data_IF_178129582004
#
_entry.id   IF_178129582004
#
_cell.length_a   1.000
_cell.length_b   1.000
_cell.length_c   1.000
_cell.angle_alpha   90.00
_cell.angle_beta   90.00
_cell.angle_gamma   90.00
#
_symmetry.space_group_name_H-M   'P 1'
#
loop_
_entity.id
_entity.type
_entity.pdbx_description
1 polymer ?
#
# COMPACT_ATOMS: atom_id res chain seq x y z
N UNK A 1 1.87 -9.67 18.78
CA UNK A 1 1.01 -9.17 19.17
C UNK A 1 1.23 -7.79 19.71
N UNK A 2 1.65 -7.72 21.31
CA UNK A 2 1.69 -6.36 22.06
C UNK A 2 3.15 -5.80 21.97
N UNK A 3 3.91 -6.45 21.41
CA UNK A 3 5.35 -6.17 21.16
C UNK A 3 5.40 -4.87 20.22
N UNK A 4 4.71 -5.55 18.99
CA UNK A 4 4.66 -5.15 17.44
C UNK A 4 3.38 -3.73 17.59
N UNK A 5 2.59 -3.71 18.80
CA UNK A 5 1.35 -2.95 19.01
C UNK A 5 2.01 -1.88 19.38
N UNK A 6 3.12 -2.10 20.70
CA UNK A 6 3.77 -0.81 21.35
C UNK A 6 4.86 -0.18 20.46
N UNK A 7 5.24 -1.09 19.96
CA UNK A 7 6.22 -0.35 19.03
C UNK A 7 5.72 0.32 17.70
N UNK A 8 4.55 0.16 17.25
CA UNK A 8 4.01 0.52 16.07
C UNK A 8 2.80 1.86 16.52
N UNK A 9 2.68 1.85 17.83
CA UNK A 9 1.43 2.42 18.13
C UNK A 9 1.73 4.02 18.12
N UNK A 10 2.71 4.69 17.98
CA UNK A 10 2.59 6.31 18.03
C UNK A 10 2.55 6.81 16.28
N UNK A 11 2.69 5.23 15.47
CA UNK A 11 2.66 5.30 13.96
C UNK A 11 1.15 4.95 13.31
N UNK A 12 1.05 4.03 13.85
CA UNK A 12 -0.59 3.08 13.27
C UNK A 12 -1.75 3.46 14.07
N UNK A 13 -1.39 3.73 15.63
CA UNK A 13 -2.46 4.08 16.32
C UNK A 13 -2.67 2.91 16.48
N UNK A 14 -4.44 2.85 16.91
CA UNK A 14 -5.25 1.80 17.12
C UNK A 14 -5.91 0.77 16.00
N UNK A 15 -5.55 1.35 14.67
CA UNK A 15 -5.74 1.43 13.42
C UNK A 15 -5.74 -0.19 13.27
N UNK A 16 -6.22 -0.79 11.71
CA UNK A 16 -6.54 -2.26 11.66
C UNK A 16 -5.21 -3.24 11.46
N UNK A 17 -4.03 -2.39 11.20
CA UNK A 17 -2.88 -2.99 11.35
C UNK A 17 -2.10 -3.62 12.66
N UNK A 18 -2.46 -2.40 13.45
CA UNK A 18 -2.00 -2.46 14.63
C UNK A 18 -2.57 -3.07 16.03
N UNK A 19 -3.76 -3.12 16.34
CA UNK A 19 -4.80 -4.00 17.22
C UNK A 19 -5.05 -5.55 16.76
N UNK A 20 -5.40 -6.42 17.57
CA UNK A 20 -5.44 -7.86 17.01
C UNK A 20 -7.00 -8.44 18.20
N UNK A 21 -7.71 -9.43 17.75
CA UNK A 21 -8.62 -9.51 18.55
C UNK A 21 -10.37 -9.45 18.17
N UNK A 22 -11.43 -8.72 18.49
CA UNK A 22 -12.47 -8.46 18.37
C UNK A 22 -12.12 -6.76 17.47
N UNK A 23 -11.25 -5.91 18.10
CA UNK A 23 -11.38 -4.59 17.57
C UNK A 23 -10.71 -4.88 15.91
N UNK A 24 -9.72 -5.73 15.89
CA UNK A 24 -9.49 -6.32 14.65
C UNK A 24 -10.52 -6.74 13.66
N UNK A 25 -11.22 -7.63 14.18
CA UNK A 25 -12.25 -8.26 13.34
C UNK A 25 -13.41 -7.43 12.88
N UNK A 26 -13.83 -6.50 13.52
CA UNK A 26 -14.79 -5.30 13.25
C UNK A 26 -14.12 -4.35 12.45
N UNK A 27 -13.23 -4.12 12.86
CA UNK A 27 -12.54 -2.70 11.74
C UNK A 27 -11.83 -3.48 9.99
N UNK A 28 -11.84 -4.53 10.40
CA UNK A 28 -11.69 -5.78 8.88
C UNK A 28 -12.67 -5.68 8.54
N UNK A 29 -14.03 -5.93 9.04
CA UNK A 29 -15.46 -6.54 8.18
C UNK A 29 -15.63 -4.84 7.87
N UNK A 30 -15.52 -3.84 8.72
CA UNK A 30 -15.48 -2.70 7.92
C UNK A 30 -14.93 -2.06 6.75
N UNK A 31 -13.50 -2.36 6.80
CA UNK A 31 -12.55 -2.04 5.86
C UNK A 31 -13.53 -3.02 4.67
N UNK A 32 -13.46 -3.92 4.78
CA UNK A 32 -13.51 -5.68 3.60
C UNK A 32 -14.84 -4.24 3.02
N UNK A 33 -15.99 -3.52 3.13
CA UNK A 33 -16.89 -3.39 2.38
C UNK A 33 -16.05 -2.15 1.69
N UNK A 34 -15.35 -1.30 1.96
CA UNK A 34 -14.44 -0.23 1.06
C UNK A 34 -14.22 -0.57 0.58
N UNK A 35 -13.02 -1.85 0.65
CA UNK A 35 -11.91 -2.30 -0.23
C UNK A 35 -12.74 -3.61 -1.09
N UNK A 36 -14.14 -3.32 -1.40
CA UNK A 36 -14.02 -4.22 -2.31
C UNK A 36 -13.93 -4.36 -3.87
N UNK A 37 -13.65 -5.45 -4.25
CA UNK A 37 -12.80 -5.85 -5.99
C UNK A 37 -13.41 -4.42 -6.77
N UNK A 38 -14.88 -4.10 -6.51
CA UNK A 38 -15.20 -3.11 -7.62
C UNK A 38 -14.38 -1.82 -7.48
N UNK A 39 -14.13 -1.25 -5.99
CA UNK A 39 -13.62 0.10 -5.45
C UNK A 39 -12.08 -0.18 -6.11
N UNK A 40 -11.40 -1.42 -5.46
CA UNK A 40 -10.11 -1.50 -5.76
C UNK A 40 -9.95 -1.45 -7.46
N UNK A 41 -10.66 -1.89 -8.22
CA UNK A 41 -10.63 -2.08 -9.65
C UNK A 41 -10.70 -0.95 -10.16
N UNK A 42 -12.30 0.37 -10.05
CA UNK A 42 -12.36 1.85 -10.15
C UNK A 42 -11.32 2.71 -10.10
N UNK A 43 -10.68 2.43 -8.87
CA UNK A 43 -9.63 3.47 -8.16
C UNK A 43 -8.08 3.54 -8.38
N UNK A 44 -7.69 1.90 -7.94
CA UNK A 44 -6.62 1.74 -8.56
C UNK A 44 -5.54 1.56 -9.92
N UNK A 45 -6.77 1.07 -11.46
CA UNK A 45 -6.67 1.11 -12.46
C UNK A 45 -5.99 2.29 -13.34
N UNK A 46 -6.60 3.81 -12.71
CA UNK A 46 -6.29 4.79 -13.41
C UNK A 46 -4.68 5.02 -12.94
N UNK A 47 -4.18 4.87 -11.36
CA UNK A 47 -3.41 5.60 -10.38
C UNK A 47 -2.09 4.03 -10.73
N UNK A 48 -2.03 2.86 -11.41
CA UNK A 48 -1.30 1.99 -11.59
C UNK A 48 -0.79 2.67 -13.34
N UNK A 49 -1.83 2.96 -13.91
CA UNK A 49 -1.60 3.09 -15.17
C UNK A 49 -0.61 4.07 -15.44
N UNK A 50 -0.77 5.45 -14.58
CA UNK A 50 -0.42 6.56 -14.53
C UNK A 50 1.15 5.90 -13.73
N UNK A 51 1.60 5.46 -12.77
CA UNK A 51 2.64 5.22 -11.83
C UNK A 51 3.22 4.15 -12.92
N UNK A 52 2.68 3.60 -13.60
CA UNK A 52 3.62 3.02 -14.25
C UNK A 52 4.28 3.80 -15.78
N UNK A 53 3.32 4.51 -16.14
CA UNK A 53 4.02 5.17 -16.93
C UNK A 53 5.17 6.37 -16.92
N UNK A 54 4.80 6.71 -15.36
CA UNK A 54 5.95 7.92 -14.75
C UNK A 54 7.33 6.50 -14.83
N UNK A 55 6.77 5.71 -14.03
CA UNK A 55 8.50 4.88 -13.90
C UNK A 55 9.12 4.60 -15.38
N UNK A 56 8.11 4.20 -16.02
CA UNK A 56 8.56 3.47 -17.69
C UNK A 56 9.32 4.87 -18.24
N UNK A 57 8.55 6.12 -17.87
CA UNK A 57 9.67 7.47 -18.55
C UNK A 57 11.03 7.35 -17.73
N UNK A 58 11.13 7.57 -16.52
CA UNK A 58 12.67 7.52 -15.82
C UNK A 58 13.50 6.25 -16.30
N UNK A 59 12.82 4.96 -16.80
CA UNK A 59 13.79 3.83 -16.72
C UNK A 59 13.98 4.10 -18.07
N UNK A 60 13.64 4.43 -19.14
CA UNK A 60 13.87 5.04 -20.75
C UNK A 60 14.66 6.08 -20.36
N UNK A 61 14.89 7.20 -19.64
CA UNK A 61 15.82 7.86 -19.90
C UNK A 61 17.39 7.42 -19.42
N UNK A 62 16.80 6.37 -18.36
CA UNK A 62 18.49 5.98 -17.52
C UNK A 62 19.20 5.05 -18.27
N UNK A 63 17.83 4.09 -19.52
CA UNK A 63 18.59 2.59 -19.88
C UNK A 63 19.41 4.07 -21.45
N UNK A 64 19.36 5.01 -21.71
CA UNK A 64 20.30 5.36 -22.52
C UNK A 64 21.79 6.11 -21.80
N UNK A 65 21.95 5.80 -20.52
CA UNK A 65 23.30 6.34 -19.37
C UNK A 65 24.21 5.00 -19.47
N UNK A 66 24.12 4.01 -19.53
CA UNK A 66 24.91 2.70 -19.59
C UNK A 66 24.65 2.51 -17.99
N UNK A 67 23.95 3.16 -17.28
CA UNK A 67 24.10 3.33 -15.51
C UNK A 67 23.18 1.85 -15.07
N UNK A 68 23.79 1.55 -14.54
CA UNK A 68 22.60 0.39 -13.76
C UNK A 68 21.96 1.25 -12.07
N UNK A 69 20.64 0.81 -12.46
CA UNK A 69 19.58 1.26 -11.49
C UNK A 69 19.25 -0.12 -10.51
N UNK A 70 19.25 0.71 -9.20
CA UNK A 70 18.54 -0.25 -8.10
C UNK A 70 16.98 -0.44 -8.23
N UNK A 71 16.41 -1.22 -8.18
CA UNK A 71 14.58 -1.58 -8.32
C UNK A 71 13.84 -1.94 -7.49
N UNK A 72 14.79 -1.87 -6.26
CA UNK A 72 13.97 -1.74 -4.45
C UNK A 72 13.95 -0.36 -4.02
#
# INVERSE_FOLDING_TARGET
GEESYQILKDFLGDGIFNVDGDPWRYQRKLASYEFSRRAVMDFSSSVFRSKAAELAQHLSVVASTHMAIDMQ
#
